data_IF_061586202323
#
_entry.id   IF_061586202323
#
_cell.length_a   1.000
_cell.length_b   1.000
_cell.length_c   1.000
_cell.angle_alpha   90.00
_cell.angle_beta   90.00
_cell.angle_gamma   90.00
#
_symmetry.space_group_name_H-M   'P 1'
#
loop_
_entity.id
_entity.type
_entity.pdbx_description
1 polymer ?
#
# COMPACT_ATOMS: atom_id res chain seq x y z
N UNK A 1 -0.72 -28.87 -8.52
CA UNK A 1 -0.03 -28.73 -7.98
C UNK A 1 0.09 -28.50 -6.69
N UNK A 2 0.55 -28.59 -5.54
CA UNK A 2 0.00 -29.25 -4.04
C UNK A 2 1.21 -27.53 -3.43
N UNK A 3 0.46 -26.93 -2.36
CA UNK A 3 1.40 -25.97 -1.46
C UNK A 3 2.59 -26.71 -0.81
N UNK A 4 1.98 -27.67 -0.38
CA UNK A 4 2.87 -28.27 0.59
C UNK A 4 4.20 -28.88 -0.20
N UNK A 5 3.98 -29.71 -1.18
CA UNK A 5 5.09 -29.81 -2.37
C UNK A 5 5.61 -28.83 -2.79
N UNK A 6 5.15 -27.64 -2.91
CA UNK A 6 5.79 -26.32 -3.67
C UNK A 6 6.70 -25.85 -2.32
N UNK A 7 6.09 -25.72 -1.01
CA UNK A 7 7.18 -25.24 0.09
C UNK A 7 8.40 -26.04 0.15
N UNK A 8 8.14 -27.96 0.55
CA UNK A 8 9.29 -28.44 0.26
C UNK A 8 10.39 -28.30 -0.46
N UNK A 9 9.98 -27.61 -1.70
CA UNK A 9 11.01 -27.55 -2.85
C UNK A 9 11.46 -25.98 -2.09
N UNK A 10 10.65 -25.03 -1.95
CA UNK A 10 11.36 -23.69 -2.35
C UNK A 10 11.73 -23.20 -0.68
N UNK A 11 11.46 -24.23 0.81
CA UNK A 11 11.83 -23.48 1.69
C UNK A 11 13.07 -23.20 2.15
N UNK A 12 14.79 -23.76 0.92
CA UNK A 12 15.65 -23.96 1.21
C UNK A 12 16.22 -23.12 0.19
N UNK A 13 16.18 -22.69 -0.72
CA UNK A 13 16.77 -23.07 -1.91
C UNK A 13 16.16 -21.25 -3.03
N UNK A 14 15.17 -20.64 -2.25
CA UNK A 14 14.42 -19.92 -3.10
C UNK A 14 15.16 -18.89 -2.59
N UNK A 15 15.25 -17.45 -3.94
CA UNK A 15 16.04 -16.60 -4.38
C UNK A 15 15.90 -15.26 -3.16
N UNK A 16 14.81 -15.23 -3.08
CA UNK A 16 14.06 -14.50 -1.60
C UNK A 16 14.52 -14.43 -0.48
N UNK A 17 14.73 -16.43 0.03
CA UNK A 17 15.48 -16.25 1.51
C UNK A 17 16.53 -16.05 1.77
N UNK A 18 16.84 -15.21 2.71
CA UNK A 18 18.00 -14.47 3.70
C UNK A 18 17.99 -14.82 4.54
N UNK A 19 19.39 -15.39 4.77
CA UNK A 19 19.97 -15.97 5.96
C UNK A 19 20.97 -15.10 6.57
N UNK A 20 20.68 -14.66 7.54
CA UNK A 20 21.50 -13.49 8.48
C UNK A 20 21.47 -13.49 10.16
N UNK A 21 22.21 -13.21 10.66
CA UNK A 21 21.97 -13.40 12.50
C UNK A 21 21.87 -14.53 12.85
N UNK A 22 21.83 -15.62 12.31
CA UNK A 22 20.57 -16.73 13.04
C UNK A 22 19.03 -16.70 12.25
N UNK A 23 18.47 -15.79 12.05
CA UNK A 23 17.31 -15.55 11.50
C UNK A 23 17.07 -15.49 10.19
N UNK A 24 15.50 -16.37 9.37
CA UNK A 24 15.46 -16.44 8.31
C UNK A 24 14.22 -15.28 7.51
N UNK A 25 14.54 -14.50 6.73
CA UNK A 25 13.71 -13.56 6.17
C UNK A 25 13.38 -14.05 4.68
N UNK A 26 12.57 -13.37 4.03
CA UNK A 26 11.64 -13.48 2.93
C UNK A 26 11.50 -12.13 2.18
N UNK A 27 12.43 -12.07 1.26
CA UNK A 27 11.79 -10.52 0.32
C UNK A 27 11.24 -10.90 -0.80
N UNK A 28 9.95 -11.65 -0.31
CA UNK A 28 8.98 -11.85 -1.44
C UNK A 28 7.92 -10.41 -1.49
N UNK A 29 7.60 -10.59 -2.58
CA UNK A 29 6.74 -8.97 -3.05
C UNK A 29 5.74 -9.08 -2.21
N UNK A 30 4.89 -8.04 -0.96
CA UNK A 30 3.45 -8.35 -0.45
C UNK A 30 4.06 -9.49 0.41
N UNK A 31 4.63 -10.12 1.06
CA UNK A 31 4.51 -10.73 2.41
C UNK A 31 4.98 -9.65 3.64
N UNK A 32 3.38 -9.83 4.46
CA UNK A 32 3.13 -9.51 5.55
C UNK A 32 4.47 -9.60 6.53
N UNK A 33 4.58 -10.16 6.79
CA UNK A 33 6.08 -10.49 7.78
C UNK A 33 7.42 -10.57 6.98
N UNK A 34 7.66 -10.16 6.06
CA UNK A 34 8.96 -10.49 5.81
C UNK A 34 9.60 -12.10 6.26
N UNK A 35 8.69 -12.84 6.71
CA UNK A 35 8.87 -14.04 7.22
C UNK A 35 9.29 -15.22 6.38
N UNK A 36 10.11 -16.10 6.18
CA UNK A 36 10.03 -17.18 5.63
C UNK A 36 9.15 -18.51 6.01
N UNK A 37 8.38 -18.60 6.14
CA UNK A 37 7.47 -19.34 6.47
C UNK A 37 6.25 -19.66 5.92
N UNK A 38 6.18 -20.91 5.77
CA UNK A 38 4.97 -21.73 5.39
C UNK A 38 3.67 -20.49 4.88
N UNK A 39 3.04 -20.23 6.46
CA UNK A 39 1.76 -19.49 6.19
C UNK A 39 1.85 -17.91 5.91
N UNK A 40 2.95 -17.25 5.79
CA UNK A 40 3.10 -15.65 4.75
C UNK A 40 3.60 -15.53 3.38
N UNK A 41 4.18 -17.29 3.29
CA UNK A 41 4.96 -16.85 1.65
C UNK A 41 3.38 -16.95 0.78
N UNK A 42 3.71 -16.00 -0.33
CA UNK A 42 2.98 -15.91 -1.54
C UNK A 42 3.10 -16.42 -2.69
N UNK A 43 4.47 -16.98 -2.66
CA UNK A 43 4.15 -17.38 -4.34
C UNK A 43 3.55 -19.33 -4.15
N UNK A 44 3.78 -19.93 -3.03
CA UNK A 44 2.64 -21.23 -2.87
C UNK A 44 1.74 -21.54 -2.74
N UNK A 45 0.66 -20.30 -2.14
CA UNK A 45 -0.98 -20.40 -1.79
C UNK A 45 -1.32 -20.03 -3.24
N UNK A 46 -2.71 -20.16 -3.38
CA UNK A 46 -3.40 -19.97 -4.35
C UNK A 46 -4.30 -18.36 -4.22
N UNK A 47 -4.64 -18.56 -2.33
CA UNK A 47 -5.47 -17.06 -1.84
C UNK A 47 -3.62 -16.09 -1.07
N UNK A 48 -3.52 -14.98 -1.68
CA UNK A 48 -2.53 -14.20 -0.99
C UNK A 48 -3.29 -13.46 -0.29
N UNK A 49 -2.56 -12.17 0.58
CA UNK A 49 -2.91 -10.98 1.32
C UNK A 49 -1.43 -10.27 1.18
N UNK A 50 -1.70 -9.23 0.57
CA UNK A 50 -0.35 -8.35 0.40
C UNK A 50 -0.41 -6.69 0.67
N UNK A 51 0.00 -6.00 1.28
CA UNK A 51 -0.18 -4.68 1.91
C UNK A 51 1.30 -4.00 1.63
N UNK A 52 1.19 -2.73 0.30
CA UNK A 52 2.41 -2.10 0.00
C UNK A 52 2.15 -0.84 -0.16
N UNK A 53 2.77 0.29 0.05
CA UNK A 53 2.54 1.69 0.07
C UNK A 53 2.13 2.14 -1.41
N UNK A 54 1.22 2.78 -1.62
CA UNK A 54 1.01 3.30 -3.09
C UNK A 54 2.15 4.04 -3.86
N UNK A 55 2.38 4.27 -4.93
CA UNK A 55 3.40 4.86 -5.50
C UNK A 55 3.67 6.33 -5.60
N UNK A 56 2.24 6.91 -5.18
CA UNK A 56 2.48 8.13 -4.99
C UNK A 56 2.80 8.23 -3.87
N UNK A 57 2.71 7.55 -2.78
CA UNK A 57 3.10 7.97 -1.25
C UNK A 57 2.26 8.20 -0.69
N UNK A 58 0.81 8.24 -1.24
CA UNK A 58 -0.58 8.80 -0.62
C UNK A 58 -1.13 7.32 -0.69
N UNK A 59 -1.29 6.82 0.32
CA UNK A 59 -2.68 5.64 1.07
C UNK A 59 -1.65 4.48 1.01
N UNK A 60 -2.56 3.05 0.62
CA UNK A 60 -1.80 2.00 1.30
C UNK A 60 -3.06 1.22 -0.11
N UNK A 61 -2.03 0.01 -0.90
CA UNK A 61 -2.11 -1.03 -2.11
C UNK A 61 -2.73 -2.09 -1.39
N UNK A 62 -3.67 -2.71 -1.43
CA UNK A 62 -3.90 -4.07 -1.15
C UNK A 62 -3.91 -5.02 -2.66
N UNK A 63 -3.02 -5.80 -1.89
CA UNK A 63 -2.96 -6.74 -3.28
C UNK A 63 -3.39 -8.35 -3.28
N UNK A 64 -4.39 -8.90 -3.73
CA UNK A 64 -5.04 -10.19 -3.55
C UNK A 64 -4.79 -10.79 -4.68
N UNK A 65 -4.57 -12.11 -5.04
CA UNK A 65 -4.22 -13.31 -6.17
C UNK A 65 -5.87 -13.24 -6.57
N UNK A 66 -6.38 -13.50 -7.43
CA UNK A 66 -7.38 -13.86 -8.63
C UNK A 66 -7.39 -15.78 -8.02
N UNK A 67 -8.54 -16.01 -7.89
CA UNK A 67 -8.81 -17.28 -7.85
C UNK A 67 -8.72 -18.26 -9.11
N UNK A 68 -9.26 -17.40 -10.41
CA UNK A 68 -8.15 -17.79 -11.88
C UNK A 68 -7.54 -17.41 -12.23
N UNK A 69 -6.72 -18.12 -13.03
CA UNK A 69 -4.94 -17.42 -13.78
C UNK A 69 -4.14 -17.84 -13.00
N UNK A 70 -4.54 -18.76 -12.53
CA UNK A 70 -2.97 -19.16 -11.44
C UNK A 70 -1.43 -19.35 -12.36
N UNK A 71 -1.67 -19.61 -13.88
CA UNK A 71 -0.68 -20.35 -14.34
C UNK A 71 -0.41 -18.74 -14.91
N UNK A 72 -0.96 -17.39 -15.08
CA UNK A 72 -0.77 -16.25 -15.58
C UNK A 72 -0.14 -15.38 -14.80
N UNK A 73 1.10 -15.31 -14.78
CA UNK A 73 1.51 -13.61 -13.52
C UNK A 73 1.07 -12.85 -13.82
N UNK A 74 1.18 -12.26 -14.88
CA UNK A 74 0.04 -10.99 -15.26
C UNK A 74 -0.32 -10.92 -14.65
N UNK A 75 -1.50 -11.64 -15.05
CA UNK A 75 -3.11 -10.71 -14.55
C UNK A 75 -3.38 -11.36 -13.02
N UNK A 76 -2.63 -12.49 -12.32
CA UNK A 76 -2.91 -12.68 -11.65
C UNK A 76 -2.50 -12.27 -10.09
N UNK A 77 -2.97 -10.84 -10.18
CA UNK A 77 -3.30 -10.24 -8.91
C UNK A 77 -3.91 -8.94 -9.34
N UNK A 78 -5.17 -8.84 -8.04
CA UNK A 78 -5.70 -7.51 -8.02
C UNK A 78 -5.38 -6.56 -6.86
N UNK A 79 -5.23 -5.41 -7.06
CA UNK A 79 -4.60 -4.57 -6.72
C UNK A 79 -5.73 -3.74 -6.34
N UNK A 80 -5.93 -3.00 -5.30
CA UNK A 80 -6.37 -2.20 -5.07
C UNK A 80 -6.03 -0.88 -3.79
N UNK A 81 -5.85 0.02 -4.92
CA UNK A 81 -5.76 1.54 -3.83
C UNK A 81 -6.44 2.13 -2.89
N UNK A 82 -6.20 2.37 -1.88
CA UNK A 82 -6.95 2.77 -0.69
C UNK A 82 -6.32 4.11 0.01
N UNK A 83 -6.78 5.68 -0.51
CA UNK A 83 -6.49 6.40 -0.21
C UNK A 83 -7.88 7.46 0.61
N UNK A 84 -7.41 6.81 1.95
CA UNK A 84 -8.92 7.32 2.76
C UNK A 84 -8.02 8.00 3.83
N UNK A 85 -8.38 8.10 5.05
CA UNK A 85 -7.93 8.29 6.04
C UNK A 85 -7.63 7.04 7.15
N UNK A 86 -6.78 7.27 8.13
CA UNK A 86 -6.20 5.57 8.56
C UNK A 86 -7.12 4.35 9.19
N UNK A 87 -8.04 5.72 9.75
CA UNK A 87 -9.02 4.25 10.45
C UNK A 87 -9.74 3.70 8.99
N UNK A 88 -10.55 4.18 8.29
CA UNK A 88 -11.06 3.64 7.17
C UNK A 88 -10.42 3.00 6.01
N UNK A 89 -8.86 3.14 6.38
CA UNK A 89 -8.06 2.09 5.90
C UNK A 89 -8.03 0.72 6.31
N UNK A 90 -7.61 0.74 7.47
CA UNK A 90 -7.57 -0.08 8.45
C UNK A 90 -9.26 -0.85 8.46
N UNK A 91 -10.07 -0.62 8.93
CA UNK A 91 -11.56 -0.51 8.44
C UNK A 91 -11.92 -1.59 6.72
N UNK A 92 -11.51 -1.36 5.99
CA UNK A 92 -11.37 -1.23 4.93
C UNK A 92 -10.89 -3.06 4.94
N UNK A 93 -9.63 -3.06 5.20
CA UNK A 93 -8.52 -4.11 5.08
C UNK A 93 -9.50 -5.12 6.21
N UNK A 94 -9.78 -4.69 7.01
CA UNK A 94 -10.67 -5.59 8.24
C UNK A 94 -11.72 -6.62 7.57
N UNK A 95 -12.32 -5.65 6.75
CA UNK A 95 -13.80 -5.86 6.05
C UNK A 95 -13.35 -6.84 4.73
N UNK A 96 -12.63 -6.62 3.77
CA UNK A 96 -12.57 -7.19 2.71
C UNK A 96 -11.58 -8.78 3.28
N UNK A 97 -11.44 -8.73 4.83
CA UNK A 97 -10.48 -10.32 4.70
C UNK A 97 -11.74 -10.85 5.16
N UNK A 98 -12.48 -10.36 6.18
CA UNK A 98 -13.35 -10.40 7.07
C UNK A 98 -14.29 -11.40 6.76
N UNK A 99 -15.15 -10.47 6.01
CA UNK A 99 -16.65 -10.21 5.49
C UNK A 99 -16.25 -11.51 4.01
N UNK A 100 -15.32 -11.65 3.23
CA UNK A 100 -15.51 -12.40 1.92
C UNK A 100 -14.91 -13.57 2.53
N UNK A 101 -14.41 -13.65 3.54
CA UNK A 101 -14.12 -15.06 4.30
C UNK A 101 -12.38 -15.29 3.52
N UNK A 102 -11.46 -14.27 2.86
CA UNK A 102 -10.97 -15.21 1.95
C UNK A 102 -9.64 -15.37 2.59
N UNK A 103 -8.79 -15.04 3.47
CA UNK A 103 -7.84 -15.79 4.62
C UNK A 103 -7.77 -14.72 5.69
N UNK A 104 -8.71 -15.25 7.11
CA UNK A 104 -8.91 -14.75 8.34
C UNK A 104 -7.82 -14.96 8.84
N UNK A 105 -7.06 -15.78 8.74
CA UNK A 105 -5.54 -15.93 9.71
C UNK A 105 -4.80 -14.51 9.48
N UNK A 106 -4.63 -14.41 8.02
CA UNK A 106 -3.88 -13.51 7.68
C UNK A 106 -3.99 -11.55 8.16
N UNK A 107 -5.50 -11.52 8.83
CA UNK A 107 -6.21 -10.45 9.10
C UNK A 107 -5.17 -9.44 10.14
N UNK A 108 -4.66 -10.33 11.12
CA UNK A 108 -3.93 -9.27 11.79
C UNK A 108 -2.51 -8.53 11.56
N UNK A 109 -1.98 -9.58 10.76
CA UNK A 109 -0.19 -9.08 10.07
C UNK A 109 -0.92 -8.30 8.76
N UNK A 110 -2.10 -8.18 8.23
CA UNK A 110 -2.47 -7.26 6.81
C UNK A 110 -2.49 -6.02 7.85
N UNK A 111 -3.69 -5.57 9.22
CA UNK A 111 -3.56 -4.65 9.82
C UNK A 111 -2.40 -3.84 10.30
N UNK A 112 -1.39 -5.01 11.25
CA UNK A 112 -0.43 -4.39 11.62
C UNK A 112 0.70 -3.95 10.64
N UNK A 113 0.43 -4.37 9.15
CA UNK A 113 0.94 -3.59 8.30
C UNK A 113 1.12 -2.61 7.53
N UNK A 114 -0.55 -2.41 7.09
CA UNK A 114 -1.27 -1.11 6.94
C UNK A 114 -1.07 -0.06 8.09
N UNK A 115 -1.28 -0.07 8.97
CA UNK A 115 -0.82 0.75 10.37
C UNK A 115 0.37 0.94 10.10
N UNK A 116 1.83 0.84 9.77
CA UNK A 116 2.66 0.93 9.75
C UNK A 116 3.25 2.64 8.14
N UNK A 117 2.22 2.39 7.65
CA UNK A 117 2.23 2.92 6.31
C UNK A 117 1.27 3.88 6.98
N UNK A 118 2.21 5.66 6.36
CA UNK A 118 1.24 6.97 7.03
C UNK A 118 0.38 6.25 6.20
N UNK A 119 -1.15 6.61 6.53
CA UNK A 119 -2.17 7.32 5.15
C UNK A 119 -1.79 8.63 5.61
N UNK A 120 -2.35 9.89 4.36
CA UNK A 120 -2.10 10.88 4.48
C UNK A 120 -2.26 11.74 5.18
N UNK A 121 -1.32 12.62 6.05
CA UNK A 121 -1.78 13.46 6.83
C UNK A 121 -3.01 14.16 6.37
N UNK A 122 -4.15 14.22 6.98
CA UNK A 122 -4.79 15.29 6.56
C UNK A 122 -4.42 16.59 6.53
N UNK A 123 -4.65 17.44 5.20
CA UNK A 123 -4.56 18.38 5.12
C UNK A 123 -5.92 19.24 6.37
N UNK A 124 -5.22 19.36 7.48
CA UNK A 124 -5.75 20.47 8.29
C UNK A 124 -6.15 21.61 7.40
N UNK A 125 -7.79 22.41 7.20
CA UNK A 125 -7.89 23.10 6.49
C UNK A 125 -7.05 24.34 6.57
N UNK A 126 -6.71 24.90 5.13
CA UNK A 126 -6.04 25.73 4.73
C UNK A 126 -6.88 26.97 5.20
N UNK A 127 -6.32 27.83 6.11
CA UNK A 127 -6.51 28.93 6.69
C UNK A 127 -5.75 29.86 5.76
N UNK A 128 -7.03 30.09 5.05
CA UNK A 128 -6.94 31.23 3.63
C UNK A 128 -6.70 32.58 4.19
N UNK A 129 -4.94 32.59 4.13
CA UNK A 129 -4.39 33.98 4.41
C UNK A 129 -5.20 34.86 3.46
N UNK A 130 -5.65 35.67 3.70
CA UNK A 130 -6.67 36.67 3.16
C UNK A 130 -4.66 38.11 2.68
N UNK A 131 -4.37 37.95 1.59
CA UNK A 131 -3.87 39.03 1.34
C UNK A 131 -4.35 40.65 1.72
N UNK A 132 -3.52 41.33 2.62
CA UNK A 132 -4.14 42.91 2.15
C UNK A 132 -4.08 43.03 0.71
N UNK A 133 -5.02 44.21 -0.28
CA UNK A 133 -5.23 44.53 -1.31
C UNK A 133 -3.76 44.97 -1.67
N UNK A 134 -3.26 44.71 -2.50
CA UNK A 134 -2.11 45.60 -3.21
C UNK A 134 -2.57 46.99 -3.38
N UNK A 135 -2.16 48.40 -3.44
CA UNK A 135 -2.44 49.33 -3.81
C UNK A 135 -2.38 49.33 -5.39
N UNK A 136 -3.39 49.76 -5.77
CA UNK A 136 -3.48 50.33 -6.93
C UNK A 136 -2.31 51.51 -7.59
N UNK A 137 -1.38 50.66 -8.40
CA UNK A 137 -0.65 52.01 -8.97
C UNK A 137 -1.59 52.42 -9.92
N UNK A 138 -2.33 53.90 -9.33
CA UNK A 138 -3.01 54.65 -11.06
C UNK A 138 -1.37 55.11 -11.08
N UNK A 139 -1.34 54.69 -12.47
CA UNK A 139 -0.41 55.39 -13.49
C UNK A 139 -1.37 56.51 -14.59
N UNK A 140 -1.68 57.39 -13.87
CA UNK A 140 -2.00 58.81 -14.14
C UNK A 140 -1.05 59.40 -15.55
N UNK A 141 -1.43 59.23 -16.60
CA UNK A 141 -0.81 60.25 -18.05
C UNK A 141 -0.81 61.53 -18.04
N UNK A 142 0.45 61.44 -18.17
CA UNK A 142 0.55 63.00 -18.94
C UNK A 142 -0.36 63.57 -19.57
N UNK A 143 -0.57 64.78 -20.29
CA UNK A 143 0.71 65.42 -20.25
C UNK A 143 0.50 66.90 -20.15
N UNK A 144 1.63 68.07 -20.08
CA UNK A 144 1.76 69.38 -21.09
C UNK A 144 0.99 70.44 -20.22
N UNK A 145 1.80 71.66 -20.21
CA UNK A 145 1.53 72.69 -20.47
C UNK A 145 0.91 73.68 -19.19
N UNK A 146 1.79 74.92 -18.84
CA UNK A 146 1.55 76.25 -18.49
C UNK A 146 2.40 77.16 -17.92
N UNK A 147 3.36 78.23 -18.73
CA UNK A 147 4.02 79.02 -18.01
C UNK A 147 5.57 78.61 -17.63
#
# INVERSE_FOLDING_TARGET
MSAHLQWMVMRTCCSYVIKRNKQTYSTEPNNLKACNSFRYNRLIHRKTVGVETAADGKGVVVARKRRSGQGKPATSYVRTTINENAQATLSSNRHMIRKNKYRPDLRMAALHRASRHPAQPEACDGEEEVDPPHQELLSDLSPSLMQ
#
